data_IF_363763074962
#
_entry.id   IF_363763074962
#
_cell.length_a   1.000
_cell.length_b   1.000
_cell.length_c   1.000
_cell.angle_alpha   90.00
_cell.angle_beta   90.00
_cell.angle_gamma   90.00
#
_symmetry.space_group_name_H-M   'P 1'
#
loop_
_entity.id
_entity.type
_entity.pdbx_description
1 polymer ?
#
# COMPACT_ATOMS: atom_id res chain seq x y z
N UNK A 1 -12.23 13.51 -12.56
CA UNK A 1 -10.76 12.30 -11.93
C UNK A 1 -9.44 13.68 -11.35
N UNK A 2 -9.39 13.72 -12.95
CA UNK A 2 -7.70 14.19 -12.71
C UNK A 2 -7.72 15.34 -12.02
N UNK A 3 -8.56 16.61 -11.73
CA UNK A 3 -8.43 17.99 -10.97
C UNK A 3 -8.76 17.71 -9.80
N UNK A 4 -9.22 16.45 -9.34
CA UNK A 4 -8.75 15.95 -7.52
C UNK A 4 -7.26 15.45 -7.36
N UNK A 5 -7.08 14.73 -8.37
CA UNK A 5 -5.52 13.94 -8.34
C UNK A 5 -4.75 15.32 -8.40
N UNK A 6 -4.67 16.37 -9.33
CA UNK A 6 -3.71 17.56 -9.53
C UNK A 6 -3.62 18.54 -7.94
N UNK A 7 -4.92 18.86 -7.64
CA UNK A 7 -4.79 18.73 -6.34
C UNK A 7 -3.82 18.32 -5.37
N UNK A 8 -4.38 16.50 -5.19
CA UNK A 8 -2.98 15.96 -4.40
C UNK A 8 -1.80 16.21 -4.43
N UNK A 9 -1.78 16.10 -5.96
CA UNK A 9 -0.27 15.72 -6.40
C UNK A 9 0.54 17.54 -6.08
N UNK A 10 -0.20 18.57 -5.92
CA UNK A 10 0.91 20.04 -5.43
C UNK A 10 0.84 19.87 -3.93
N UNK A 11 -0.04 18.79 -3.10
CA UNK A 11 0.50 18.94 -1.88
C UNK A 11 1.46 17.41 -1.60
N UNK A 12 1.60 16.79 -2.42
CA UNK A 12 2.35 15.66 -2.05
C UNK A 12 3.29 15.18 -1.40
N UNK A 13 4.10 16.72 -1.61
CA UNK A 13 5.72 16.75 -0.60
C UNK A 13 5.29 16.79 0.60
N UNK A 14 4.29 18.36 1.42
CA UNK A 14 3.69 18.63 2.14
C UNK A 14 3.57 17.61 3.20
N UNK A 15 4.20 18.07 4.62
CA UNK A 15 4.64 17.19 5.51
C UNK A 15 2.47 16.61 6.57
N UNK A 16 1.77 17.68 5.63
CA UNK A 16 0.44 16.79 6.34
C UNK A 16 0.02 16.03 5.04
N UNK A 17 -0.01 15.37 3.68
CA UNK A 17 0.31 14.34 2.75
C UNK A 17 1.17 13.55 3.35
N UNK A 18 2.05 13.56 3.76
CA UNK A 18 3.28 12.12 4.25
C UNK A 18 2.82 12.33 5.31
N UNK A 19 2.54 12.51 6.40
CA UNK A 19 1.46 12.00 7.72
C UNK A 19 0.56 11.31 7.37
N UNK A 20 -0.41 12.07 6.38
CA UNK A 20 -2.05 10.44 5.96
C UNK A 20 -1.02 9.76 5.31
N UNK A 21 -0.71 9.80 4.57
CA UNK A 21 0.21 8.34 3.46
C UNK A 21 0.92 7.28 4.34
N UNK A 22 1.87 8.30 5.40
CA UNK A 22 2.45 6.84 6.21
C UNK A 22 1.42 6.57 7.40
N UNK A 23 0.30 6.69 7.59
CA UNK A 23 -0.69 6.18 8.77
C UNK A 23 -1.26 5.39 7.56
N UNK A 24 -2.28 5.51 6.75
CA UNK A 24 -2.42 5.14 5.69
C UNK A 24 -1.85 3.50 5.01
N UNK A 25 -0.40 4.06 5.04
CA UNK A 25 0.79 2.90 4.71
C UNK A 25 0.40 1.46 6.18
N UNK A 26 0.89 2.05 7.20
CA UNK A 26 1.22 1.61 8.54
C UNK A 26 -0.54 0.95 8.75
N UNK A 27 -1.27 1.37 8.40
CA UNK A 27 -2.73 0.78 8.27
C UNK A 27 -3.31 -0.30 7.84
N UNK A 28 -2.85 0.07 6.41
CA UNK A 28 -3.46 -1.23 5.57
C UNK A 28 -2.57 -2.87 5.79
N UNK A 29 -0.92 -2.68 6.38
CA UNK A 29 -0.01 -3.58 6.06
C UNK A 29 -0.33 -4.06 7.73
N UNK A 30 -0.76 -3.38 8.53
CA UNK A 30 -1.25 -3.88 10.02
C UNK A 30 -2.65 -4.10 10.20
N UNK A 31 -3.41 -4.61 9.52
CA UNK A 31 -4.68 -5.11 9.23
C UNK A 31 -5.12 -6.52 8.07
N UNK A 32 -5.09 -7.47 9.20
CA UNK A 32 -5.10 -8.44 8.07
C UNK A 32 -6.33 -9.39 7.51
N UNK A 33 -7.51 -8.36 7.51
CA UNK A 33 -8.68 -8.43 7.01
C UNK A 33 -8.90 -7.57 6.07
N UNK A 34 -7.89 -7.03 5.44
CA UNK A 34 -8.25 -5.86 4.40
C UNK A 34 -7.08 -6.78 3.37
N UNK A 35 -6.16 -7.34 3.60
CA UNK A 35 -5.36 -8.08 2.83
C UNK A 35 -5.79 -8.39 1.64
N UNK A 36 -7.62 -9.72 1.45
CA UNK A 36 -7.28 -10.08 0.42
C UNK A 36 -8.31 -8.89 -0.85
N UNK A 37 -8.74 -7.91 -0.23
CA UNK A 37 -9.42 -6.89 -0.72
C UNK A 37 -7.96 -6.44 -1.57
N UNK A 38 -6.83 -6.14 -1.70
CA UNK A 38 -5.84 -5.46 -2.09
C UNK A 38 -4.92 -6.21 -2.69
N UNK A 39 -5.43 -7.66 -2.54
CA UNK A 39 -4.43 -8.44 -2.74
C UNK A 39 -3.22 -8.99 -2.61
N UNK A 40 -2.85 -8.23 -1.28
CA UNK A 40 -1.60 -8.86 -0.39
C UNK A 40 -1.36 -10.16 0.35
N UNK A 41 -0.92 -10.96 0.30
CA UNK A 41 -0.29 -11.95 0.36
C UNK A 41 -0.07 -12.74 1.97
N UNK A 42 0.29 -11.39 2.92
CA UNK A 42 1.21 -11.50 4.07
C UNK A 42 2.41 -11.74 3.78
N UNK A 43 2.97 -11.24 5.31
CA UNK A 43 4.27 -11.46 5.39
C UNK A 43 4.76 -12.52 4.68
N UNK A 44 6.62 -12.05 4.15
CA UNK A 44 7.29 -13.09 3.61
C UNK A 44 8.54 -13.82 4.51
N UNK A 45 8.88 -12.75 5.38
CA UNK A 45 9.48 -13.09 6.83
C UNK A 45 9.53 -14.87 7.57
N UNK A 46 8.34 -14.82 7.59
CA UNK A 46 7.75 -16.00 8.46
C UNK A 46 7.72 -17.15 6.84
N UNK A 47 7.66 -17.11 5.99
CA UNK A 47 7.10 -18.09 5.13
C UNK A 47 8.73 -18.52 3.98
N UNK A 48 9.88 -17.85 4.34
CA UNK A 48 10.75 -17.81 3.37
C UNK A 48 10.97 -17.01 2.29
N UNK A 49 10.27 -15.98 2.53
CA UNK A 49 10.16 -15.25 1.16
C UNK A 49 9.06 -15.18 0.42
N UNK A 50 8.90 -14.49 -1.15
CA UNK A 50 7.85 -14.62 -1.97
C UNK A 50 8.45 -14.91 -3.04
N UNK A 51 9.61 -15.50 -3.58
CA UNK A 51 9.72 -16.60 -4.92
C UNK A 51 8.98 -17.48 -5.33
N UNK A 52 8.34 -18.38 -4.55
CA UNK A 52 6.86 -19.27 -5.07
C UNK A 52 5.82 -18.52 -4.21
N UNK A 53 5.24 -17.59 -4.13
CA UNK A 53 4.31 -17.06 -3.39
C UNK A 53 3.89 -15.37 -4.15
N UNK A 54 3.95 -15.57 -5.12
CA UNK A 54 2.60 -14.44 -5.84
C UNK A 54 3.40 -12.93 -5.81
N UNK A 55 4.34 -12.44 -5.53
CA UNK A 55 4.62 -11.51 -5.31
C UNK A 55 4.79 -10.52 -6.63
N UNK A 56 5.02 -11.40 -7.95
CA UNK A 56 4.37 -10.93 -8.85
C UNK A 56 3.32 -11.29 -9.82
N UNK A 57 2.54 -11.33 -8.86
CA UNK A 57 1.04 -11.53 -9.28
C UNK A 57 0.12 -9.76 -8.84
N UNK A 58 1.06 -9.21 -8.15
CA UNK A 58 -0.37 -8.04 -7.57
C UNK A 58 -0.28 -6.87 -8.79
N UNK A 59 -1.11 -6.47 -9.16
CA UNK A 59 -0.96 -5.94 -9.66
C UNK A 59 -0.48 -3.89 -10.21
N UNK A 60 -0.61 -3.96 -8.90
CA UNK A 60 -0.31 -2.19 -8.63
C UNK A 60 0.73 -1.84 -8.01
N UNK A 61 1.54 -3.38 -7.67
CA UNK A 61 3.07 -2.98 -7.48
C UNK A 61 3.93 -2.99 -8.40
#
# INVERSE_FOLDING_TARGET
EEQRVAVLREIEDTPFFQAVRGGLVVGLYNQKEVWPIFGYEGESYSKGGYMARGFDDIEWL
#
